data_IF_871418545889
#
_entry.id   IF_871418545889
#
_cell.length_a   1.000
_cell.length_b   1.000
_cell.length_c   1.000
_cell.angle_alpha   90.00
_cell.angle_beta   90.00
_cell.angle_gamma   90.00
#
_symmetry.space_group_name_H-M   'P 1'
#
loop_
_entity.id
_entity.type
_entity.pdbx_description
1 polymer ?
#
# COMPACT_ATOMS: atom_id res chain seq x y z
N UNK A 1 -20.58 -14.67 -8.04
CA UNK A 1 -19.99 -15.30 -7.51
C UNK A 1 -20.42 -15.21 -5.84
N UNK A 2 -20.63 -16.20 -5.62
CA UNK A 2 -21.17 -15.95 -3.65
C UNK A 2 -19.73 -16.17 -2.77
N UNK A 3 -19.20 -14.72 -2.55
CA UNK A 3 -18.51 -14.49 -1.48
C UNK A 3 -19.13 -15.28 -0.33
N UNK A 4 -18.53 -16.56 0.22
CA UNK A 4 -18.59 -16.75 1.73
C UNK A 4 -17.94 -15.40 2.61
N UNK A 5 -19.09 -15.09 3.73
CA UNK A 5 -19.31 -14.17 4.52
C UNK A 5 -18.47 -14.50 5.74
N UNK A 6 -17.12 -14.03 5.12
CA UNK A 6 -16.12 -14.68 5.97
C UNK A 6 -15.30 -12.72 7.04
N UNK A 7 -16.36 -12.63 7.73
CA UNK A 7 -16.88 -11.18 8.28
C UNK A 7 -14.95 -10.78 9.11
N UNK A 8 -14.67 -11.96 9.47
CA UNK A 8 -13.31 -12.02 10.31
C UNK A 8 -12.40 -11.95 9.65
N UNK A 9 -12.05 -12.50 8.32
CA UNK A 9 -10.98 -12.68 7.56
C UNK A 9 -10.34 -11.74 6.54
N UNK A 10 -11.67 -10.95 5.99
CA UNK A 10 -11.85 -10.36 4.93
C UNK A 10 -11.01 -8.62 5.55
N UNK A 11 -12.08 -8.85 6.79
CA UNK A 11 -11.07 -7.22 7.30
C UNK A 11 -9.79 -7.02 7.89
N UNK A 12 -9.70 -8.41 8.29
CA UNK A 12 -8.13 -8.41 8.60
C UNK A 12 -6.98 -8.46 7.22
N UNK A 13 -7.54 -9.11 6.53
CA UNK A 13 -7.18 -8.97 4.79
C UNK A 13 -6.82 -7.54 4.25
N UNK A 14 -7.58 -6.60 4.51
CA UNK A 14 -7.76 -5.28 4.12
C UNK A 14 -7.15 -4.67 5.51
N UNK A 15 -6.87 -4.92 6.33
CA UNK A 15 -6.41 -4.22 7.64
C UNK A 15 -4.24 -4.25 7.29
N UNK A 16 -4.07 -5.88 7.21
CA UNK A 16 -2.52 -5.76 6.62
C UNK A 16 -2.12 -5.05 5.30
N UNK A 17 -3.24 -5.28 4.22
CA UNK A 17 -2.72 -4.24 2.96
C UNK A 17 -2.73 -3.12 2.88
N UNK A 18 -3.63 -2.52 3.69
CA UNK A 18 -3.70 -1.05 4.23
C UNK A 18 -2.20 -0.20 4.98
N UNK A 19 -1.81 -1.55 6.18
CA UNK A 19 -0.60 -1.37 6.64
C UNK A 19 0.43 -1.73 5.48
N UNK A 20 0.81 -2.55 5.06
CA UNK A 20 2.07 -2.97 4.43
C UNK A 20 1.99 -1.68 3.62
N UNK A 21 0.40 -1.43 2.73
CA UNK A 21 1.13 0.24 1.75
C UNK A 21 1.27 1.14 2.46
N UNK A 22 1.17 1.50 3.56
CA UNK A 22 1.28 2.51 4.51
C UNK A 22 2.88 2.44 4.51
N UNK A 23 3.37 1.29 5.27
CA UNK A 23 4.49 1.12 5.23
C UNK A 23 5.76 1.21 4.04
N UNK A 24 5.31 0.20 2.99
CA UNK A 24 5.59 0.65 1.42
C UNK A 24 5.60 2.34 1.20
N UNK A 25 4.95 3.01 1.04
CA UNK A 25 4.72 4.48 1.02
C UNK A 25 5.97 5.36 1.66
N UNK A 26 5.77 5.03 3.14
CA UNK A 26 6.95 5.67 4.09
C UNK A 26 8.11 4.91 3.94
N UNK A 27 8.65 3.97 3.31
CA UNK A 27 10.13 3.49 2.66
C UNK A 27 10.38 4.16 1.59
N UNK A 28 9.21 4.77 0.74
CA UNK A 28 9.14 4.63 -0.04
C UNK A 28 9.54 6.56 -0.61
N UNK A 29 8.70 7.29 0.14
CA UNK A 29 9.36 8.61 0.81
C UNK A 29 10.74 8.89 1.22
N UNK A 30 10.95 7.99 1.90
CA UNK A 30 12.52 8.13 2.85
C UNK A 30 13.62 7.67 1.62
N UNK A 31 13.43 6.57 1.23
CA UNK A 31 14.22 6.53 -0.15
C UNK A 31 14.58 7.58 -0.62
N UNK A 32 13.29 8.38 -1.35
CA UNK A 32 13.01 9.40 -2.15
C UNK A 32 14.28 10.81 -1.40
N UNK A 33 13.80 11.41 0.66
CA UNK A 33 14.67 12.02 1.18
C UNK A 33 15.83 11.75 1.16
N UNK A 34 16.09 10.55 1.80
CA UNK A 34 17.72 10.49 2.20
C UNK A 34 18.62 9.34 1.24
N UNK A 35 17.83 8.95 0.43
CA UNK A 35 18.85 8.09 -1.09
C UNK A 35 18.53 6.81 -0.23
N UNK A 36 18.19 5.93 0.37
CA UNK A 36 18.74 4.82 1.46
C UNK A 36 17.57 4.41 1.50
N UNK A 37 17.07 2.87 1.23
CA UNK A 37 18.09 1.49 1.09
C UNK A 37 18.88 1.58 -0.86
N UNK A 38 17.71 1.77 -1.67
CA UNK A 38 17.79 1.84 -2.99
C UNK A 38 19.17 2.65 -3.99
N UNK A 39 20.03 3.52 -2.92
CA UNK A 39 20.92 4.28 -3.63
C UNK A 39 20.35 5.09 -5.11
N UNK A 40 19.41 5.27 -5.47
CA UNK A 40 18.81 6.51 -6.16
C UNK A 40 19.41 5.92 -7.91
N UNK A 41 19.32 4.72 -8.08
CA UNK A 41 19.84 4.06 -9.72
C UNK A 41 18.67 4.57 -10.14
N UNK A 42 17.76 4.99 -10.22
CA UNK A 42 16.76 5.57 -10.95
C UNK A 42 15.50 6.35 -10.18
N UNK A 43 15.58 7.94 -10.42
CA UNK A 43 14.37 8.50 -9.53
C UNK A 43 12.92 8.06 -9.94
N UNK A 44 12.96 7.91 -11.40
CA UNK A 44 11.67 7.17 -11.55
C UNK A 44 11.03 6.43 -11.20
N UNK A 45 12.17 5.15 -11.13
CA UNK A 45 11.30 4.11 -9.97
C UNK A 45 11.20 4.25 -8.80
N UNK A 46 11.67 5.78 -7.78
CA UNK A 46 11.27 6.28 -6.87
C UNK A 46 9.81 6.90 -7.07
N UNK A 47 9.50 8.16 -8.27
CA UNK A 47 8.24 8.64 -7.86
C UNK A 47 7.66 7.52 -8.51
N UNK A 48 7.23 6.23 -9.16
CA UNK A 48 6.45 5.50 -9.70
C UNK A 48 6.61 4.54 -8.49
N UNK A 49 7.10 4.34 -7.30
CA UNK A 49 7.43 3.35 -5.85
C UNK A 49 6.02 4.27 -5.36
N UNK A 50 6.16 5.79 -5.06
CA UNK A 50 5.63 6.59 -4.28
C UNK A 50 4.30 6.61 -4.63
N UNK A 51 4.02 6.76 -6.38
CA UNK A 51 2.29 6.92 -6.83
C UNK A 51 1.90 5.18 -6.94
N UNK A 52 2.42 4.28 -6.81
CA UNK A 52 1.41 2.86 -6.67
C UNK A 52 1.25 2.34 -5.45
N UNK A 53 2.27 2.75 -4.47
CA UNK A 53 2.26 2.37 -2.91
C UNK A 53 0.67 3.49 -2.19
N UNK A 54 0.97 4.74 -2.85
CA UNK A 54 -0.23 5.63 -2.52
C UNK A 54 -1.60 5.25 -3.51
N UNK A 55 -1.45 4.53 -4.68
CA UNK A 55 -2.49 3.91 -5.44
C UNK A 55 -2.99 2.68 -4.51
N UNK A 56 -2.17 1.34 -4.11
CA UNK A 56 -2.60 0.89 -3.12
C UNK A 56 -3.16 0.50 -1.76
N UNK A 57 -2.85 1.55 -1.03
CA UNK A 57 -3.45 2.21 -0.18
C UNK A 57 -4.81 2.82 -0.11
N UNK A 58 -5.00 3.69 -1.45
CA UNK A 58 -6.31 3.91 -1.61
C UNK A 58 -7.10 3.25 -1.94
N UNK A 59 -6.62 1.59 -2.76
CA UNK A 59 -7.80 0.77 -2.93
C UNK A 59 -7.76 -0.04 -1.73
N UNK A 60 -7.01 -0.20 -1.42
CA UNK A 60 -6.91 -1.05 0.40
C UNK A 60 -8.33 0.11 1.03
N UNK A 61 -8.06 1.13 1.20
CA UNK A 61 -9.27 2.24 2.12
C UNK A 61 -10.95 2.23 1.06
N UNK A 62 -10.70 2.05 -0.33
CA UNK A 62 -11.86 1.69 -0.74
C UNK A 62 -13.13 0.34 -0.44
N UNK A 63 -11.54 -0.71 -0.73
CA UNK A 63 -12.26 -2.02 -0.16
C UNK A 63 -13.00 -1.77 1.30
N UNK A 64 -12.33 -1.35 2.31
CA UNK A 64 -12.46 -1.27 3.70
C UNK A 64 -13.50 -0.69 3.91
N UNK A 65 -13.84 0.51 3.05
CA UNK A 65 -15.25 1.24 2.77
C UNK A 65 -16.18 0.35 2.21
N UNK A 66 -16.25 -0.30 1.16
CA UNK A 66 -17.13 -1.17 0.54
C UNK A 66 -17.64 -2.67 1.81
N UNK A 67 -16.90 -3.06 2.56
CA UNK A 67 -17.01 -4.17 3.33
C UNK A 67 -17.56 -3.44 4.74
N UNK A 68 -17.74 -2.51 4.99
CA UNK A 68 -18.16 -1.47 5.85
C UNK A 68 -19.98 -1.78 6.13
#
# INVERSE_FOLDING_TARGET
>A
MQAVKGISMEKWLCWVSMGVAGVLLLLFVMDLALGFPFSRVSLVVDILGVVVSAIVGYLGWDAYKDLR
#
